data_IF_385881596051
#
_entry.id   IF_385881596051
#
_cell.length_a   1.000
_cell.length_b   1.000
_cell.length_c   1.000
_cell.angle_alpha   90.00
_cell.angle_beta   90.00
_cell.angle_gamma   90.00
#
_symmetry.space_group_name_H-M   'P 1'
#
loop_
_entity.id
_entity.type
_entity.pdbx_description
1 polymer ?
#
# COMPACT_ATOMS: atom_id res chain seq x y z
N UNK A 1 -7.33 -37.08 4.42
CA UNK A 1 -7.48 -38.24 3.32
C UNK A 1 -6.50 -37.53 2.29
N UNK A 2 -6.61 -38.54 1.25
CA UNK A 2 -6.15 -37.73 -0.07
C UNK A 2 -6.52 -36.50 -0.65
N UNK A 3 -7.88 -36.12 -0.32
CA UNK A 3 -8.27 -35.35 -0.60
C UNK A 3 -8.02 -34.01 -0.31
N UNK A 4 -7.61 -33.98 1.06
CA UNK A 4 -7.04 -33.17 1.35
C UNK A 4 -5.28 -32.51 1.80
N UNK A 5 -4.55 -33.46 1.30
CA UNK A 5 -3.13 -33.33 1.31
C UNK A 5 -2.66 -32.48 -0.10
N UNK A 6 -2.10 -31.75 0.38
CA UNK A 6 -1.10 -30.51 -0.72
C UNK A 6 -0.42 -31.26 -1.26
N UNK A 7 -0.19 -31.52 -2.84
CA UNK A 7 0.67 -31.98 -3.30
C UNK A 7 1.70 -31.25 -3.89
N UNK A 8 3.08 -31.04 -2.76
CA UNK A 8 4.16 -30.87 -2.85
C UNK A 8 5.20 -30.79 -3.95
N UNK A 9 4.84 -31.50 -4.93
CA UNK A 9 5.78 -31.86 -6.34
C UNK A 9 5.55 -31.36 -6.98
N UNK A 10 3.77 -31.04 -7.30
CA UNK A 10 3.20 -29.29 -7.81
C UNK A 10 3.03 -28.44 -7.30
N UNK A 11 3.58 -28.00 -6.53
CA UNK A 11 3.87 -26.29 -5.87
C UNK A 11 4.05 -25.22 -6.94
N UNK A 12 3.06 -24.32 -7.40
CA UNK A 12 3.31 -23.23 -7.33
C UNK A 12 4.37 -22.23 -6.90
N UNK A 13 5.71 -22.15 -6.92
CA UNK A 13 6.99 -21.79 -6.84
C UNK A 13 6.95 -19.57 -6.94
N UNK A 14 6.14 -19.46 -7.73
CA UNK A 14 5.95 -17.79 -8.27
C UNK A 14 4.95 -17.54 -6.94
N UNK A 15 3.71 -18.23 -6.83
CA UNK A 15 2.75 -17.90 -6.05
C UNK A 15 3.57 -18.32 -4.20
N UNK A 16 4.45 -19.09 -3.99
CA UNK A 16 5.00 -18.92 -2.88
C UNK A 16 6.08 -18.56 -2.49
N UNK A 17 6.98 -17.87 -3.72
CA UNK A 17 7.91 -16.85 -3.34
C UNK A 17 7.09 -15.36 -3.64
N UNK A 18 6.26 -15.10 -4.02
CA UNK A 18 5.49 -14.06 -3.65
C UNK A 18 4.67 -13.92 -2.47
N UNK A 19 4.25 -14.97 -2.04
CA UNK A 19 3.56 -15.36 -0.47
C UNK A 19 5.19 -14.68 0.47
N UNK A 20 5.79 -15.44 0.51
CA UNK A 20 7.06 -14.67 1.29
C UNK A 20 7.57 -13.50 1.31
N UNK A 21 7.31 -13.11 0.48
CA UNK A 21 7.71 -12.05 -0.06
C UNK A 21 6.79 -10.66 0.59
N UNK A 22 5.24 -11.16 0.69
CA UNK A 22 4.27 -10.63 1.42
C UNK A 22 4.47 -10.52 3.46
N UNK A 23 4.92 -11.53 3.42
CA UNK A 23 4.74 -12.23 4.76
C UNK A 23 6.45 -10.85 5.07
N UNK A 24 7.72 -11.17 4.27
CA UNK A 24 8.83 -10.72 4.63
C UNK A 24 8.28 -9.18 5.10
N UNK A 25 7.52 -8.14 3.96
CA UNK A 25 6.90 -6.83 3.80
C UNK A 25 6.24 -6.62 4.97
N UNK A 26 5.30 -7.75 5.77
CA UNK A 26 4.51 -7.25 6.83
C UNK A 26 5.54 -7.30 7.90
N UNK A 27 6.39 -8.27 7.95
CA UNK A 27 6.97 -8.85 9.33
C UNK A 27 7.84 -7.37 9.35
N UNK A 28 8.73 -6.78 8.00
CA UNK A 28 9.54 -5.59 8.38
C UNK A 28 9.33 -4.41 9.00
N UNK A 29 7.74 -4.42 8.48
CA UNK A 29 7.50 -2.88 8.70
C UNK A 29 5.86 -2.68 9.45
N UNK A 30 6.12 -2.37 10.90
CA UNK A 30 4.88 -2.60 12.16
C UNK A 30 4.14 -1.45 11.43
N UNK A 31 3.37 -0.88 10.44
CA UNK A 31 2.64 0.06 9.98
C UNK A 31 1.39 -0.94 9.53
N UNK A 32 2.32 -2.21 9.01
CA UNK A 32 0.92 -3.39 8.29
C UNK A 32 0.66 -4.31 9.43
N UNK A 33 0.76 -3.88 10.87
CA UNK A 33 0.98 -4.77 11.64
C UNK A 33 0.45 -4.17 13.05
N UNK A 34 -0.35 -3.13 12.92
CA UNK A 34 -0.55 -1.99 14.54
C UNK A 34 -1.35 -2.87 15.39
N UNK A 35 -1.40 -2.59 16.74
CA UNK A 35 -1.81 -3.22 17.87
C UNK A 35 -3.43 -2.26 17.48
N UNK A 36 -3.24 -1.19 17.43
CA UNK A 36 -4.70 -0.01 17.43
C UNK A 36 -5.00 0.37 15.76
N UNK A 37 -6.28 0.36 15.63
CA UNK A 37 -6.80 0.85 14.61
C UNK A 37 -6.05 2.62 14.26
N UNK A 38 -6.30 2.63 13.22
CA UNK A 38 -6.22 3.83 12.41
C UNK A 38 -6.99 4.87 12.70
N UNK A 39 -7.03 6.25 13.02
CA UNK A 39 -8.06 6.92 13.75
C UNK A 39 -8.55 8.29 13.04
N UNK A 40 -7.71 8.61 11.60
CA UNK A 40 -7.86 9.51 10.31
C UNK A 40 -7.41 10.86 11.12
N UNK A 41 -6.31 10.67 11.75
CA UNK A 41 -6.29 12.06 12.84
C UNK A 41 -4.83 12.59 12.19
N UNK A 42 -4.36 13.99 11.91
CA UNK A 42 -3.44 14.52 11.69
C UNK A 42 -2.44 13.80 12.72
N UNK A 43 -1.14 13.48 12.53
CA UNK A 43 -0.11 12.94 13.08
C UNK A 43 0.81 13.61 13.75
N UNK A 44 1.43 14.16 14.58
CA UNK A 44 2.33 14.81 15.20
C UNK A 44 3.85 15.25 14.59
N UNK A 45 4.17 16.30 13.82
CA UNK A 45 5.15 15.95 12.94
C UNK A 45 5.25 15.34 11.68
N UNK A 46 4.09 15.92 11.15
CA UNK A 46 3.79 15.07 9.97
C UNK A 46 2.88 15.98 9.54
N UNK A 47 2.90 16.03 8.02
CA UNK A 47 1.68 17.11 7.09
C UNK A 47 0.57 16.07 6.75
N UNK A 48 0.84 14.73 7.34
CA UNK A 48 -0.32 13.90 6.75
C UNK A 48 -1.22 13.24 7.68
N UNK A 49 -1.99 12.67 7.70
CA UNK A 49 -2.94 11.77 8.74
C UNK A 49 -2.36 10.36 8.90
N UNK A 50 -2.63 9.21 9.74
CA UNK A 50 -2.20 8.32 10.19
C UNK A 50 -2.85 7.36 9.06
N UNK A 51 -3.78 7.79 8.63
CA UNK A 51 -4.46 7.04 7.25
C UNK A 51 -5.07 7.78 6.38
N UNK A 52 -4.81 7.81 5.32
CA UNK A 52 -5.89 8.84 4.13
C UNK A 52 -6.46 7.67 3.49
N UNK A 53 -7.84 8.01 2.42
CA UNK A 53 -7.90 7.11 1.22
C UNK A 53 -8.26 7.92 0.03
N UNK A 54 -7.87 7.53 -0.75
CA UNK A 54 -8.05 8.42 -1.91
C UNK A 54 -8.41 7.76 -3.04
N UNK A 55 -9.84 8.32 -4.65
CA UNK A 55 -9.82 7.77 -5.28
C UNK A 55 -9.07 7.80 -6.36
N UNK A 56 -9.43 7.18 -7.47
CA UNK A 56 -8.23 7.35 -8.81
C UNK A 56 -8.05 8.02 -9.05
N UNK A 57 -8.48 9.49 -9.47
CA UNK A 57 -8.45 10.86 -9.40
C UNK A 57 -7.34 11.38 -8.43
N UNK A 58 -6.86 10.82 -7.54
CA UNK A 58 -5.85 11.24 -6.59
C UNK A 58 -6.90 12.24 -5.57
N UNK A 59 -8.28 12.60 -5.61
CA UNK A 59 -9.19 13.19 -4.44
C UNK A 59 -9.28 12.55 -3.36
N UNK A 60 -9.11 13.01 -2.31
CA UNK A 60 -9.99 12.26 -1.07
C UNK A 60 -11.36 11.95 -0.90
N UNK A 61 -11.09 10.58 -0.51
CA UNK A 61 -12.41 9.80 -0.85
C UNK A 61 -13.66 10.91 0.60
N UNK A 62 -14.52 11.02 -0.07
CA UNK A 62 -15.80 11.58 0.92
C UNK A 62 -16.85 10.44 1.50
N UNK A 63 -17.65 10.59 2.45
CA UNK A 63 -18.61 9.61 2.82
C UNK A 63 -19.36 8.91 1.78
N UNK A 64 -19.61 10.03 0.42
CA UNK A 64 -20.43 9.97 -1.06
C UNK A 64 -19.74 8.91 -1.75
N UNK A 65 -18.28 8.62 -1.36
CA UNK A 65 -17.53 7.63 -2.25
C UNK A 65 -17.89 6.41 -1.74
N UNK A 66 -17.83 6.01 -0.43
CA UNK A 66 -17.95 5.22 0.45
C UNK A 66 -18.54 4.44 0.44
N UNK A 67 -20.15 5.32 -0.80
CA UNK A 67 -21.39 4.93 -0.60
C UNK A 67 -21.53 4.49 -2.13
N UNK A 68 -20.94 4.30 -2.77
CA UNK A 68 -20.83 4.09 -4.09
C UNK A 68 -20.64 2.72 -4.84
N UNK A 69 -21.72 1.84 -4.84
CA UNK A 69 -21.51 0.20 -4.72
C UNK A 69 -20.44 0.15 -6.14
N UNK A 70 -20.45 0.40 -7.34
CA UNK A 70 -19.95 0.87 -7.77
C UNK A 70 -18.77 0.47 -7.82
N UNK A 71 -17.73 1.71 -7.03
CA UNK A 71 -16.50 1.53 -7.00
C UNK A 71 -15.08 0.60 -6.43
N UNK A 72 -14.91 -0.02 -7.52
CA UNK A 72 -13.67 -1.24 -6.74
C UNK A 72 -12.76 -0.84 -7.07
N UNK A 73 -11.41 0.12 -7.11
CA UNK A 73 -10.66 0.56 -7.31
C UNK A 73 -10.37 2.06 -6.30
N UNK A 74 -9.23 2.16 -5.55
CA UNK A 74 -9.43 3.08 -4.38
C UNK A 74 -7.15 3.21 -4.25
N UNK A 75 -6.92 4.12 -3.44
CA UNK A 75 -5.38 4.12 -2.72
C UNK A 75 -5.87 4.37 -1.56
N UNK A 76 -4.80 4.01 -0.82
CA UNK A 76 -4.74 4.00 0.69
C UNK A 76 -3.47 4.58 1.24
N UNK A 77 -3.09 5.71 1.88
CA UNK A 77 -1.90 5.93 2.59
C UNK A 77 -1.98 5.84 3.90
N UNK A 78 -0.87 5.04 4.35
CA UNK A 78 -0.31 4.87 5.67
C UNK A 78 0.91 5.39 6.23
N UNK A 79 0.47 5.86 7.22
CA UNK A 79 1.78 7.23 7.72
C UNK A 79 2.48 6.27 8.69
N UNK A 80 4.00 5.48 8.73
CA UNK A 80 4.45 5.31 9.47
C UNK A 80 4.87 5.87 10.57
N UNK A 81 4.88 7.63 10.75
CA UNK A 81 5.29 8.20 11.77
C UNK A 81 3.84 8.07 12.56
N UNK A 82 2.93 7.51 12.21
CA UNK A 82 1.16 7.75 12.83
C UNK A 82 0.62 6.19 13.75
N UNK A 83 2.23 5.63 14.02
CA UNK A 83 2.24 4.07 15.08
C UNK A 83 2.33 4.97 16.43
N UNK A 84 1.00 4.86 16.96
CA UNK A 84 0.88 5.56 18.45
C UNK A 84 1.24 4.41 19.35
N UNK A 85 2.04 3.12 19.55
CA UNK A 85 2.15 2.01 20.20
C UNK A 85 3.62 2.01 20.30
N UNK A 86 4.48 1.58 21.75
CA UNK A 86 5.49 1.66 22.01
C UNK A 86 6.22 0.18 21.66
N UNK A 87 7.60 0.03 21.91
CA UNK A 87 8.18 -1.13 21.76
C UNK A 87 8.21 -1.70 23.35
N UNK A 88 9.23 -3.07 23.30
CA UNK A 88 9.28 -3.83 24.47
C UNK A 88 9.96 -2.92 25.75
N UNK A 89 10.74 -1.87 24.99
CA UNK A 89 11.20 -0.50 25.70
C UNK A 89 10.73 0.26 26.33
N UNK A 90 9.35 1.06 25.70
CA UNK A 90 8.73 2.00 26.12
C UNK A 90 9.59 3.34 24.99
N UNK A 91 10.00 2.45 23.74
CA UNK A 91 10.28 3.87 22.70
C UNK A 91 9.02 3.73 21.70
N UNK A 92 9.01 4.89 21.25
CA UNK A 92 8.16 5.31 20.04
C UNK A 92 8.63 4.02 19.13
N UNK A 93 7.31 3.39 18.09
CA UNK A 93 7.46 2.41 17.20
C UNK A 93 7.48 4.07 16.03
N UNK A 94 8.37 3.51 15.06
CA UNK A 94 8.37 4.45 14.31
C UNK A 94 8.61 3.47 12.56
N UNK A 95 8.10 3.81 11.31
CA UNK A 95 8.21 3.29 10.46
C UNK A 95 7.93 3.86 8.58
N UNK A 96 8.29 3.09 7.99
CA UNK A 96 8.39 3.66 6.76
C UNK A 96 6.84 4.12 5.98
N UNK A 97 6.51 5.14 5.29
CA UNK A 97 5.15 5.69 4.94
C UNK A 97 4.97 4.83 3.72
N UNK A 98 3.78 4.79 3.53
CA UNK A 98 3.01 2.98 2.63
C UNK A 98 1.69 3.95 1.33
N UNK A 99 1.81 3.91 0.11
CA UNK A 99 0.76 3.92 -0.61
C UNK A 99 0.32 2.97 -1.29
N UNK A 100 -1.06 2.19 -1.14
CA UNK A 100 -1.52 0.96 -1.83
C UNK A 100 -2.29 1.40 -2.42
N UNK A 101 -2.09 1.22 -3.82
CA UNK A 101 -3.71 1.18 -4.99
C UNK A 101 -3.99 -0.56 -5.29
N UNK A 102 -5.03 -0.37 -5.16
CA UNK A 102 -5.90 -1.48 -5.28
C UNK A 102 -6.69 -1.75 -6.63
N UNK A 103 -6.68 -2.24 -7.55
CA UNK A 103 -7.59 -2.53 -8.39
C UNK A 103 -8.42 -3.54 -8.54
N UNK A 104 -9.68 -3.73 -7.80
CA UNK A 104 -10.77 -5.01 -7.80
C UNK A 104 -11.47 -4.68 -9.43
N UNK A 105 -11.03 -4.25 -10.35
CA UNK A 105 -11.60 -4.13 -11.86
C UNK A 105 -10.94 -5.13 -12.72
N UNK A 106 -11.54 -5.46 -13.50
CA UNK A 106 -11.00 -6.40 -14.84
C UNK A 106 -10.34 -5.53 -15.51
N UNK A 107 -10.34 -4.03 -15.51
CA UNK A 107 -9.45 -3.81 -16.60
C UNK A 107 -8.39 -2.94 -16.08
N UNK A 108 -7.44 -2.99 -16.81
CA UNK A 108 -6.30 -1.56 -16.14
C UNK A 108 -7.29 -0.19 -15.60
N UNK A 109 -6.84 0.45 -14.55
CA UNK A 109 -7.57 1.76 -13.82
C UNK A 109 -6.16 2.33 -13.32
N UNK A 110 -6.13 3.86 -14.21
CA UNK A 110 -5.16 4.75 -13.95
C UNK A 110 -5.41 5.48 -12.76
N UNK A 111 -4.32 5.88 -12.08
CA UNK A 111 -4.42 6.29 -10.86
C UNK A 111 -3.47 7.52 -11.09
N UNK A 112 -4.13 8.42 -10.28
CA UNK A 112 -3.51 10.27 -10.15
C UNK A 112 -2.69 9.76 -8.88
N UNK A 113 -1.74 10.54 -8.83
CA UNK A 113 -1.26 10.61 -6.99
C UNK A 113 -1.67 11.90 -6.57
N UNK A 114 -2.51 11.62 -5.26
CA UNK A 114 -2.57 12.84 -4.53
C UNK A 114 -2.12 13.95 -4.76
N UNK A 115 -2.04 15.50 -4.29
CA UNK A 115 -1.58 16.57 -4.76
C UNK A 115 -0.46 16.48 -3.21
N UNK A 116 -1.04 16.27 -2.24
CA UNK A 116 -0.63 16.12 -0.41
C UNK A 116 0.56 14.96 -0.65
N UNK A 117 0.55 14.08 -1.55
CA UNK A 117 1.39 13.04 -1.82
C UNK A 117 2.75 13.02 -2.70
N UNK A 118 2.65 14.42 -3.73
CA UNK A 118 3.57 14.72 -4.84
C UNK A 118 4.92 14.45 -4.78
N UNK A 119 4.84 15.43 -3.63
CA UNK A 119 6.43 15.84 -3.09
C UNK A 119 7.19 14.27 -2.01
N UNK A 120 6.73 13.31 -2.27
CA UNK A 120 6.90 11.99 -1.53
C UNK A 120 7.87 11.19 -3.19
N UNK A 121 9.37 11.01 -2.47
CA UNK A 121 9.35 10.04 -3.48
C UNK A 121 9.23 8.92 -3.20
N UNK A 122 8.38 7.92 -3.88
CA UNK A 122 7.70 6.43 -4.15
C UNK A 122 8.85 5.88 -4.84
N UNK A 123 9.12 4.30 -4.30
CA UNK A 123 9.34 3.32 -4.93
C UNK A 123 8.37 2.50 -4.97
N UNK A 124 8.53 1.35 -5.60
CA UNK A 124 7.57 0.11 -5.71
C UNK A 124 7.94 -0.80 -4.87
N UNK A 125 7.60 -1.31 -4.03
CA UNK A 125 8.55 -2.61 -3.04
C UNK A 125 7.39 -3.70 -3.29
N UNK A 126 6.24 -3.79 -3.93
CA UNK A 126 5.22 -4.55 -4.31
C UNK A 126 4.28 -4.63 -5.77
N UNK A 127 4.28 -5.52 -6.77
CA UNK A 127 3.35 -5.67 -7.81
C UNK A 127 2.79 -6.82 -7.64
N UNK A 128 0.98 -6.98 -7.74
CA UNK A 128 0.21 -8.47 -7.73
C UNK A 128 0.41 -8.92 -9.08
N UNK A 129 0.64 -8.22 -9.96
CA UNK A 129 0.42 -8.63 -11.42
C UNK A 129 1.88 -9.29 -11.94
N UNK A 130 2.40 -10.79 -11.82
CA UNK A 130 3.47 -10.98 -12.46
C UNK A 130 3.33 -11.12 -13.56
N UNK A 131 4.54 -10.85 -14.06
CA UNK A 131 5.10 -10.48 -15.27
C UNK A 131 4.85 -9.49 -15.77
N UNK A 132 4.21 -8.60 -15.54
CA UNK A 132 3.87 -7.26 -15.73
C UNK A 132 4.76 -6.21 -15.15
N UNK A 133 5.77 -5.24 -15.18
CA UNK A 133 6.03 -3.85 -14.82
C UNK A 133 4.99 -3.06 -15.03
N UNK A 134 5.07 -2.43 -13.43
CA UNK A 134 3.59 -1.13 -13.40
C UNK A 134 4.14 0.00 -14.10
N UNK A 135 3.45 0.38 -14.96
CA UNK A 135 3.89 1.54 -15.99
C UNK A 135 3.41 2.44 -14.66
N UNK A 136 4.12 3.04 -13.75
CA UNK A 136 3.81 4.08 -12.57
C UNK A 136 5.13 4.88 -12.13
N UNK A 137 5.16 6.25 -12.78
CA UNK A 137 6.23 7.54 -12.57
C UNK A 137 6.53 7.81 -11.23
N UNK A 138 7.72 6.30 -10.83
CA UNK A 138 7.84 6.99 -9.64
C UNK A 138 8.72 8.20 -9.03
N UNK A 139 8.70 8.86 -10.11
CA UNK A 139 10.05 10.04 -9.67
C UNK A 139 8.62 11.41 -10.51
N UNK A 140 7.20 11.47 -10.87
CA UNK A 140 6.66 12.55 -11.61
C UNK A 140 5.24 11.95 -10.66
N UNK A 141 4.45 13.50 -10.43
CA UNK A 141 2.93 13.61 -9.97
C UNK A 141 1.89 13.01 -10.99
N UNK A 142 2.81 12.24 -12.18
CA UNK A 142 1.87 11.93 -13.28
C UNK A 142 0.98 10.55 -13.24
N UNK A 143 -0.07 10.23 -13.71
CA UNK A 143 -0.98 9.17 -13.59
C UNK A 143 -0.14 7.96 -14.05
N UNK A 144 -0.23 6.52 -13.52
CA UNK A 144 0.00 5.32 -13.97
C UNK A 144 -0.95 4.58 -13.72
N UNK A 145 -0.97 3.24 -14.89
CA UNK A 145 -1.56 2.17 -14.46
C UNK A 145 -1.49 1.44 -13.87
N UNK A 146 -2.57 0.60 -13.42
CA UNK A 146 -2.57 -0.86 -12.32
C UNK A 146 -3.81 -1.52 -12.84
N UNK A 147 -2.81 -2.53 -13.57
CA UNK A 147 -3.07 -3.63 -13.85
C UNK A 147 -4.74 -4.19 -13.33
N UNK A 148 -5.69 -4.80 -14.12
CA UNK A 148 -6.81 -5.48 -13.24
C UNK A 148 -6.64 -6.37 -12.18
N UNK A 149 -7.29 -6.69 -11.62
CA UNK A 149 -7.35 -7.68 -10.46
C UNK A 149 -5.48 -7.93 -9.50
N UNK A 150 -5.18 -6.60 -9.57
CA UNK A 150 -3.91 -6.62 -9.20
C UNK A 150 -3.88 -5.40 -7.74
N UNK A 151 -3.12 -5.34 -7.11
CA UNK A 151 -2.09 -4.23 -5.83
C UNK A 151 -0.83 -4.24 -6.25
N UNK A 152 -0.63 -2.56 -5.96
CA UNK A 152 0.62 -1.98 -6.22
C UNK A 152 0.83 -1.41 -4.72
N UNK A 153 2.16 -1.70 -4.14
CA UNK A 153 2.74 -0.85 -2.87
C UNK A 153 3.97 -0.59 -3.00
N UNK A 154 3.45 0.99 -3.07
CA UNK A 154 4.63 1.83 -2.85
C UNK A 154 5.24 1.92 -1.54
N UNK A 155 6.61 2.51 -1.26
CA UNK A 155 7.18 2.58 0.04
C UNK A 155 7.46 4.61 -0.18
N UNK A 156 7.55 4.68 0.50
CA UNK A 156 8.23 6.30 0.53
C UNK A 156 9.78 6.18 0.84
N UNK A 157 10.83 6.74 -0.42
CA UNK A 157 11.83 6.88 -0.31
C UNK A 157 12.09 7.54 1.12
N UNK A 158 13.21 7.27 1.87
CA UNK A 158 13.74 7.88 3.23
C UNK A 158 14.80 8.93 2.05
N UNK A 159 14.75 10.63 1.66
CA UNK A 159 15.38 10.69 0.65
C UNK A 159 17.14 10.61 1.91
N UNK A 160 18.08 10.67 1.36
CA UNK A 160 19.67 10.61 1.82
C UNK A 160 19.87 12.45 2.12
N UNK A 161 19.28 12.27 3.32
CA UNK A 161 19.74 14.03 4.05
C UNK A 161 21.49 13.83 3.17
N UNK A 162 21.30 15.30 2.56
CA UNK A 162 22.84 15.67 1.98
C UNK A 162 23.80 16.05 3.02
#
# INVERSE_FOLDING_TARGET
>A
NDISWYDWESVDTDLLEYCRELIRIRKAHPVFRRRRWFEGRSVRGSDHDDIAWYNTDGSRMSDHDWRQGYAKSLAVYLNGKGITTTDARGRRVVDDSFLVLFNAHSQPVRFTMADDLTDLNWEIVLYSAIGLEPELPVDSPETGEVAGWSVVVLKKRNGVDP
#
